data_IF_171717078745
#
_entry.id   IF_171717078745
#
_cell.length_a   1.000
_cell.length_b   1.000
_cell.length_c   1.000
_cell.angle_alpha   90.00
_cell.angle_beta   90.00
_cell.angle_gamma   90.00
#
_symmetry.space_group_name_H-M   'P 1'
#
loop_
_entity.id
_entity.type
_entity.pdbx_description
1 polymer ?
#
# COMPACT_ATOMS: atom_id res chain seq x y z
N UNK A 1 1.25 -1.20 -21.75
CA UNK A 1 1.70 -1.51 -20.09
C UNK A 1 1.75 -0.15 -19.27
N UNK A 2 0.61 -0.48 -18.40
CA UNK A 2 0.73 0.64 -17.62
C UNK A 2 1.72 0.71 -16.21
N UNK A 3 2.93 0.39 -16.34
CA UNK A 3 3.53 0.31 -15.12
C UNK A 3 3.46 1.41 -14.05
N UNK A 4 2.56 1.20 -12.72
CA UNK A 4 2.52 2.40 -11.54
C UNK A 4 3.71 2.52 -11.28
N UNK A 5 4.11 3.93 -10.93
CA UNK A 5 5.50 4.19 -10.79
C UNK A 5 5.75 3.78 -9.13
N UNK A 6 5.50 2.76 -8.62
CA UNK A 6 5.28 2.67 -7.10
C UNK A 6 7.53 2.68 -7.09
N UNK A 7 7.76 3.93 -6.04
CA UNK A 7 8.66 3.74 -5.85
C UNK A 7 9.40 2.77 -5.36
N UNK A 8 10.85 2.14 -6.18
CA UNK A 8 11.49 1.26 -6.05
C UNK A 8 11.71 0.69 -4.48
N UNK A 9 11.46 1.79 -3.41
CA UNK A 9 11.78 1.78 -2.16
C UNK A 9 10.77 0.65 -1.60
N UNK A 10 9.54 0.71 -2.47
CA UNK A 10 8.55 -0.62 -1.89
C UNK A 10 8.85 -1.72 -2.44
N UNK A 11 9.26 -1.97 -3.02
CA UNK A 11 9.62 -3.60 -4.02
C UNK A 11 11.16 -3.89 -3.54
N UNK A 12 12.04 -2.66 -3.56
CA UNK A 12 13.29 -2.95 -2.87
C UNK A 12 13.70 -2.93 -1.29
N UNK A 13 13.21 -3.97 -0.75
CA UNK A 13 13.29 -4.69 0.45
C UNK A 13 14.17 -3.50 1.61
N UNK A 14 13.37 -1.90 1.99
CA UNK A 14 13.77 -1.47 2.52
C UNK A 14 12.87 -1.56 3.77
N UNK A 15 12.34 -2.76 4.54
CA UNK A 15 11.68 -3.46 5.26
C UNK A 15 11.93 -2.44 6.50
N UNK A 16 10.76 -1.38 6.57
CA UNK A 16 10.39 -1.14 7.81
C UNK A 16 10.52 -1.78 9.32
N UNK A 17 11.40 -1.17 10.03
CA UNK A 17 11.24 -2.59 10.92
C UNK A 17 10.38 -3.27 11.47
N UNK A 18 10.37 -4.64 11.29
CA UNK A 18 8.94 -5.38 11.96
C UNK A 18 7.84 -6.10 10.80
N UNK A 19 8.07 -5.67 9.97
CA UNK A 19 7.98 -6.20 8.42
C UNK A 19 8.45 -7.59 8.42
N UNK A 20 7.52 -8.84 8.29
CA UNK A 20 7.91 -10.32 7.87
C UNK A 20 8.11 -10.60 6.43
N UNK A 21 8.85 -11.70 5.99
CA UNK A 21 8.94 -11.49 4.24
C UNK A 21 8.17 -11.87 3.99
N UNK A 22 7.90 -11.48 2.52
CA UNK A 22 6.89 -11.42 1.58
C UNK A 22 5.28 -10.79 1.99
N UNK A 23 5.67 -9.93 3.07
CA UNK A 23 4.87 -8.60 3.42
C UNK A 23 5.71 -7.00 3.04
N UNK A 24 4.07 -6.00 2.92
CA UNK A 24 5.15 -4.47 3.24
C UNK A 24 4.28 -3.76 3.83
N UNK A 25 4.72 -2.62 4.40
CA UNK A 25 3.79 -1.74 5.36
C UNK A 25 3.31 -0.34 4.46
N UNK A 26 1.80 -0.31 4.73
CA UNK A 26 1.26 0.36 3.96
C UNK A 26 1.10 1.57 5.50
N UNK A 27 0.76 2.89 5.49
CA UNK A 27 0.66 4.21 6.16
C UNK A 27 -1.30 4.39 5.59
N UNK A 28 -2.24 4.73 6.61
CA UNK A 28 -3.87 5.14 6.13
C UNK A 28 -3.84 5.46 6.70
N UNK A 29 -4.65 7.18 6.17
CA UNK A 29 -4.64 8.45 6.92
C UNK A 29 -4.03 9.11 7.11
N UNK A 30 -4.56 10.37 7.64
CA UNK A 30 -3.57 11.67 8.28
C UNK A 30 -3.23 11.10 9.95
N UNK A 31 -3.68 10.11 10.54
CA UNK A 31 -3.62 9.33 11.64
C UNK A 31 -1.48 8.76 11.16
N UNK A 32 -2.15 8.09 9.63
CA UNK A 32 -0.68 7.39 9.06
C UNK A 32 -0.59 6.05 9.86
N UNK A 33 -1.74 5.22 10.17
CA UNK A 33 -1.78 3.86 10.97
C UNK A 33 -1.32 2.84 9.63
N UNK A 34 -0.60 1.97 10.49
CA UNK A 34 0.69 1.23 9.90
C UNK A 34 -0.32 -0.16 9.34
N UNK A 35 -0.56 -0.40 8.41
CA UNK A 35 -0.71 -2.36 8.35
C UNK A 35 0.00 -2.69 7.44
N UNK A 36 0.40 -4.09 7.68
CA UNK A 36 1.08 -4.76 7.28
C UNK A 36 0.33 -5.95 6.48
N UNK A 37 0.44 -5.62 5.50
CA UNK A 37 -0.25 -6.38 4.03
C UNK A 37 0.34 -7.60 3.09
N UNK A 38 0.40 -8.43 2.57
CA UNK A 38 0.75 -9.40 1.93
C UNK A 38 1.92 -8.96 0.80
N UNK A 39 2.46 -9.32 0.26
CA UNK A 39 3.27 -8.25 -1.33
C UNK A 39 2.16 -9.00 -2.16
N UNK A 40 1.64 -10.39 -1.78
CA UNK A 40 0.51 -10.77 -3.05
C UNK A 40 -0.48 -9.54 -2.89
N UNK A 41 -1.03 -8.74 -2.39
CA UNK A 41 -2.03 -7.90 -3.21
C UNK A 41 -1.81 -7.13 -4.30
N UNK A 42 -0.18 -6.76 -3.93
CA UNK A 42 0.68 -5.66 -5.31
C UNK A 42 0.12 -6.46 -6.71
N UNK A 43 -0.07 -7.54 -6.71
CA UNK A 43 -0.29 -8.63 -7.89
C UNK A 43 -1.70 -8.26 -8.45
N UNK A 44 -2.74 -8.16 -7.46
CA UNK A 44 -3.78 -7.95 -7.39
C UNK A 44 -4.84 -6.88 -8.09
N UNK A 45 -5.17 -6.99 -9.29
CA UNK A 45 -5.71 -5.53 -10.19
C UNK A 45 -6.63 -4.26 -8.98
N UNK A 46 -7.17 -4.85 -8.45
CA UNK A 46 -8.43 -4.00 -7.33
C UNK A 46 -7.20 -2.88 -6.38
N UNK A 47 -6.28 -3.72 -6.23
CA UNK A 47 -4.58 -2.84 -5.22
C UNK A 47 -4.46 -2.17 -5.64
N UNK A 48 -3.85 -2.59 -7.46
CA UNK A 48 -3.18 -1.66 -8.21
C UNK A 48 -4.02 -0.22 -8.79
N UNK A 49 -5.67 -1.01 -8.92
CA UNK A 49 -6.27 0.36 -9.15
C UNK A 49 -6.35 2.00 -8.22
N UNK A 50 -6.29 1.06 -6.41
CA UNK A 50 -6.22 2.11 -5.63
C UNK A 50 -4.98 2.37 -5.51
N UNK A 51 -3.79 1.92 -5.62
CA UNK A 51 -2.34 2.54 -5.84
C UNK A 51 -2.34 3.65 -6.88
N UNK A 52 -2.85 3.10 -8.10
CA UNK A 52 -2.52 4.42 -8.61
C UNK A 52 -3.81 5.75 -8.92
N UNK A 53 -4.80 5.46 -7.92
CA UNK A 53 -5.52 6.64 -7.80
C UNK A 53 -5.04 7.55 -6.77
N UNK A 54 -4.56 6.80 -5.89
CA UNK A 54 -3.56 7.28 -4.97
C UNK A 54 -2.45 8.34 -5.12
N UNK A 55 -1.80 7.84 -6.27
CA UNK A 55 -0.61 8.49 -7.31
C UNK A 55 -1.14 9.44 -7.66
N UNK A 56 -1.97 9.62 -8.54
CA UNK A 56 -2.81 10.73 -9.71
C UNK A 56 -3.81 11.13 -8.68
N UNK A 57 -4.19 11.16 -7.45
CA UNK A 57 -4.46 12.64 -6.37
C UNK A 57 -3.91 13.23 -5.49
N UNK A 58 -2.88 12.35 -4.99
CA UNK A 58 -1.84 13.21 -3.96
C UNK A 58 -0.31 13.00 -3.95
N UNK A 59 0.21 11.92 -5.47
CA UNK A 59 1.16 11.83 -5.64
C UNK A 59 2.36 11.03 -4.61
N UNK A 60 3.41 10.09 -5.17
CA UNK A 60 4.17 9.53 -4.30
C UNK A 60 5.54 10.23 -4.05
N UNK A 61 4.89 11.10 -2.57
CA UNK A 61 6.00 12.53 -2.46
C UNK A 61 6.43 11.86 -1.17
N UNK A 62 6.43 10.38 -0.21
CA UNK A 62 6.82 10.30 1.13
C UNK A 62 7.70 9.72 0.84
N UNK A 63 9.27 10.34 1.36
CA UNK A 63 10.10 9.27 1.87
C UNK A 63 10.19 8.15 2.65
N UNK A 64 8.82 7.88 3.59
CA UNK A 64 9.24 7.03 4.54
C UNK A 64 7.93 5.78 4.04
N UNK A 65 7.55 5.51 3.07
CA UNK A 65 6.72 4.14 2.23
C UNK A 65 5.80 5.07 1.69
N UNK A 66 4.70 3.92 1.55
CA UNK A 66 3.46 3.45 0.54
C UNK A 66 2.75 4.57 1.59
N UNK A 67 1.92 5.72 1.47
CA UNK A 67 0.55 6.34 1.88
C UNK A 67 -0.41 6.04 0.87
N UNK A 68 -1.42 5.57 1.70
CA UNK A 68 -2.60 5.65 0.93
C UNK A 68 -3.79 6.62 1.70
N UNK A 69 -3.63 7.90 1.02
CA UNK A 69 -4.98 9.08 1.75
C UNK A 69 -6.42 8.59 1.64
N UNK A 70 -6.98 7.60 2.04
CA UNK A 70 -8.06 7.01 2.25
C UNK A 70 -8.47 6.49 3.91
N UNK A 71 -9.64 6.62 4.26
CA UNK A 71 -9.97 6.46 5.74
C UNK A 71 -9.55 5.29 6.11
N UNK A 72 -8.83 5.26 7.83
CA UNK A 72 -8.54 3.68 7.78
C UNK A 72 -9.67 2.64 8.06
N UNK A 73 -10.98 2.97 8.43
CA UNK A 73 -12.17 2.25 8.76
C UNK A 73 -12.33 1.28 6.44
N UNK A 74 -12.21 2.41 5.83
CA UNK A 74 -12.57 1.88 4.36
C UNK A 74 -11.37 1.17 4.24
N UNK A 75 -10.19 1.31 4.35
CA UNK A 75 -9.19 0.26 4.15
C UNK A 75 -8.79 -0.55 4.86
N UNK A 76 -9.35 -0.83 6.02
CA UNK A 76 -9.52 -1.84 6.63
C UNK A 76 -10.26 -2.62 6.26
N UNK A 77 -11.73 -2.64 5.98
CA UNK A 77 -12.74 -3.09 5.32
C UNK A 77 -12.31 -3.73 3.65
N UNK A 78 -11.88 -2.70 3.05
CA UNK A 78 -10.93 -3.51 1.90
C UNK A 78 -9.98 -4.69 2.16
N UNK A 79 -8.91 -4.25 2.75
CA UNK A 79 -8.44 -5.45 2.92
C UNK A 79 -8.83 -6.59 3.62
N UNK A 80 -10.17 -6.27 4.59
CA UNK A 80 -10.51 -7.74 5.44
C UNK A 80 -11.27 -8.61 4.03
N UNK A 81 -11.73 -7.61 2.74
CA UNK A 81 -12.28 -8.36 1.73
C UNK A 81 -11.73 -8.92 0.84
N UNK A 82 -10.15 -8.23 0.70
CA UNK A 82 -9.06 -9.55 -0.05
C UNK A 82 -8.37 -10.57 0.96
N UNK A 83 -8.65 -10.56 2.02
CA UNK A 83 -8.03 -11.65 2.97
C UNK A 83 -8.76 -12.77 3.04
N UNK A 84 -10.28 -12.51 2.34
CA UNK A 84 -10.83 -13.63 2.18
C UNK A 84 -11.00 -14.82 0.57
N UNK A 85 -10.04 -13.75 -0.32
CA UNK A 85 -10.54 -14.23 -1.43
C UNK A 85 -9.35 -14.87 -2.34
#
# INVERSE_FOLDING_TARGET
>A
MMSIRLPLSILTKKQAAGVPKGHFAVYVGDSRKRFVIPTSYLKNPTFQALLRKAEEEFGFEHHNGLTIPCNEDVFQAFTAQMACA
#
